data_IF_936661769779
#
_entry.id   IF_936661769779
#
_cell.length_a   1.000
_cell.length_b   1.000
_cell.length_c   1.000
_cell.angle_alpha   90.00
_cell.angle_beta   90.00
_cell.angle_gamma   90.00
#
_symmetry.space_group_name_H-M   'P 1'
#
loop_
_entity.id
_entity.type
_entity.pdbx_description
1 polymer ?
#
# COMPACT_ATOMS: atom_id res chain seq x y z
N UNK A 1 -15.77 1.67 4.99
CA UNK A 1 -14.87 1.71 4.62
C UNK A 1 -14.62 1.36 3.01
N UNK A 2 -13.49 2.03 2.42
CA UNK A 2 -13.06 2.71 0.97
C UNK A 2 -11.57 2.48 0.54
N UNK A 3 -11.54 2.13 -0.41
CA UNK A 3 -9.90 2.02 -0.63
C UNK A 3 -9.64 3.49 -1.73
N UNK A 4 -8.56 4.14 -1.76
CA UNK A 4 -8.48 4.76 -2.32
C UNK A 4 -7.03 5.59 -3.11
N UNK A 5 -6.87 6.00 -4.10
CA UNK A 5 -5.57 5.76 -4.51
C UNK A 5 -4.84 7.11 -4.42
N UNK A 6 -3.28 6.64 -4.23
CA UNK A 6 -2.94 8.11 -3.22
C UNK A 6 -1.36 7.91 -4.39
N UNK A 7 -0.70 9.09 -4.78
CA UNK A 7 0.87 9.02 -5.12
C UNK A 7 1.69 8.87 -3.69
N UNK A 8 2.43 8.03 -3.54
CA UNK A 8 3.45 8.38 -2.84
C UNK A 8 4.56 9.05 -2.64
N UNK A 9 4.43 10.68 -2.20
CA UNK A 9 5.42 11.65 -1.64
C UNK A 9 5.99 11.65 -0.47
N UNK A 10 7.19 11.87 -0.82
CA UNK A 10 7.95 12.39 0.66
C UNK A 10 7.46 12.77 2.09
N UNK A 11 6.20 12.94 1.99
CA UNK A 11 5.36 13.77 3.04
C UNK A 11 4.33 12.66 3.46
N UNK A 12 4.38 11.50 3.55
CA UNK A 12 3.20 10.55 3.20
C UNK A 12 3.41 10.69 5.19
N UNK A 13 1.85 10.25 5.62
CA UNK A 13 1.38 9.94 7.26
C UNK A 13 2.26 9.35 7.29
N UNK A 14 3.01 9.04 8.24
CA UNK A 14 3.78 7.39 8.97
C UNK A 14 3.10 6.10 8.64
N UNK A 15 2.00 6.35 8.55
CA UNK A 15 0.94 4.86 8.54
C UNK A 15 1.43 4.16 7.43
N UNK A 16 1.58 4.93 6.05
CA UNK A 16 1.29 4.46 4.77
C UNK A 16 3.04 3.65 5.11
N UNK A 17 4.04 4.07 4.83
CA UNK A 17 4.86 3.64 4.86
C UNK A 17 5.25 2.70 5.72
N UNK A 18 4.88 2.68 7.28
CA UNK A 18 5.04 1.43 8.04
C UNK A 18 4.25 0.36 7.55
N UNK A 19 2.89 0.45 6.80
CA UNK A 19 2.01 -0.56 5.98
C UNK A 19 2.89 -1.01 5.07
N UNK A 20 4.06 -0.28 4.38
CA UNK A 20 4.54 -0.77 2.79
C UNK A 20 6.01 -1.61 3.30
N UNK A 21 6.16 -1.15 4.83
CA UNK A 21 7.40 -1.95 5.40
C UNK A 21 6.94 -3.56 6.02
N UNK A 22 5.83 -3.59 6.10
CA UNK A 22 4.92 -4.95 6.94
C UNK A 22 4.87 -5.89 5.25
N UNK A 23 5.03 -4.90 3.95
CA UNK A 23 4.13 -5.59 2.59
C UNK A 23 5.65 -6.11 2.38
N UNK A 24 7.22 -5.20 2.28
CA UNK A 24 8.31 -5.96 2.03
C UNK A 24 8.64 -6.69 2.96
N UNK A 25 8.54 -6.73 4.18
CA UNK A 25 8.72 -8.03 5.20
C UNK A 25 10.47 -7.64 5.23
N UNK A 26 10.79 -6.35 5.33
CA UNK A 26 12.02 -5.73 5.97
C UNK A 26 12.27 -4.60 5.84
N UNK A 27 12.67 -4.17 7.62
CA UNK A 27 12.96 -2.88 8.19
C UNK A 27 14.25 -1.94 7.47
N UNK A 28 15.16 -2.73 6.65
CA UNK A 28 15.58 -2.13 5.87
C UNK A 28 15.58 -1.00 5.39
N UNK A 29 15.74 0.37 5.12
CA UNK A 29 15.35 1.52 4.27
C UNK A 29 16.02 1.06 3.22
N UNK A 30 16.84 0.39 2.67
CA UNK A 30 17.42 0.63 1.29
C UNK A 30 16.60 -0.47 0.69
N UNK A 31 16.19 -1.58 1.12
CA UNK A 31 15.32 -2.49 0.61
C UNK A 31 13.74 -1.82 0.33
N UNK A 32 13.73 -1.13 1.51
CA UNK A 32 12.23 -0.40 1.07
C UNK A 32 12.42 0.59 0.20
N UNK A 33 13.09 1.78 -0.04
CA UNK A 33 12.94 2.39 -0.80
C UNK A 33 13.62 2.09 -2.04
N UNK A 34 14.12 1.17 -2.77
CA UNK A 34 14.11 0.11 -3.80
C UNK A 34 12.38 0.11 -3.95
N UNK A 35 11.58 -0.67 -3.16
CA UNK A 35 10.50 -0.99 -3.10
C UNK A 35 9.37 0.15 -3.70
N UNK A 36 9.66 0.82 -3.28
CA UNK A 36 8.83 2.40 -3.03
C UNK A 36 9.33 3.05 -4.54
N UNK A 37 10.22 2.94 -5.31
CA UNK A 37 10.48 3.42 -6.60
C UNK A 37 9.41 3.31 -7.73
N UNK A 38 8.67 2.35 -7.92
CA UNK A 38 7.61 2.25 -8.60
C UNK A 38 6.53 2.99 -8.75
N UNK A 39 6.27 3.00 -7.21
CA UNK A 39 5.33 4.04 -6.99
C UNK A 39 5.34 5.67 -7.52
N UNK A 40 6.97 5.49 -7.17
CA UNK A 40 7.31 7.49 -6.87
C UNK A 40 7.82 7.79 -8.86
N UNK A 41 7.61 6.98 -9.80
CA UNK A 41 8.16 7.17 -10.90
C UNK A 41 6.82 6.90 -11.57
N UNK A 42 5.50 6.78 -10.60
CA UNK A 42 4.06 6.37 -11.45
C UNK A 42 3.96 4.88 -11.95
N UNK A 43 4.74 4.43 -12.25
CA UNK A 43 4.43 3.29 -13.08
C UNK A 43 3.78 1.88 -12.23
N UNK A 44 2.98 2.51 -11.26
CA UNK A 44 2.50 1.73 -10.28
C UNK A 44 1.76 2.41 -9.37
N UNK A 45 0.37 1.93 -9.26
CA UNK A 45 -0.96 2.53 -8.57
C UNK A 45 -0.55 1.81 -7.30
N UNK A 46 -0.92 2.84 -6.00
CA UNK A 46 -1.11 2.29 -4.62
C UNK A 46 -2.50 2.87 -4.56
N UNK A 47 -3.54 2.07 -3.60
CA UNK A 47 -4.72 2.76 -2.96
C UNK A 47 -4.41 2.07 -1.45
N UNK A 48 -5.23 3.19 -0.93
CA UNK A 48 -5.44 3.27 1.11
C UNK A 48 -6.55 2.84 1.43
N UNK A 49 -6.70 1.90 2.14
CA UNK A 49 -7.69 1.82 2.97
C UNK A 49 -7.56 2.75 4.64
N UNK A 50 -8.41 3.31 4.63
CA UNK A 50 -8.99 3.94 5.69
C UNK A 50 -9.82 4.03 6.91
N UNK A 51 -9.30 4.50 8.24
CA UNK A 51 -10.19 4.86 8.94
C UNK A 51 -10.34 5.98 9.19
N UNK A 52 -11.71 6.78 9.82
CA UNK A 52 -11.48 7.96 10.57
C UNK A 52 -10.28 9.00 10.40
N UNK A 53 -9.38 7.85 11.38
CA UNK A 53 -8.07 8.85 11.70
C UNK A 53 -6.54 7.83 11.05
N UNK A 54 -6.57 6.87 11.01
CA UNK A 54 -5.30 6.57 10.26
C UNK A 54 -5.37 5.68 8.89
N UNK A 55 -4.48 5.17 8.21
CA UNK A 55 -4.50 4.34 7.41
C UNK A 55 -4.12 2.79 7.86
N UNK A 56 -5.25 2.19 7.35
CA UNK A 56 -5.39 0.52 8.12
C UNK A 56 -5.01 -0.61 6.88
N UNK A 57 -4.74 -0.57 5.63
CA UNK A 57 -4.37 -1.20 4.91
C UNK A 57 -3.98 -0.42 3.54
N UNK A 58 -2.86 -1.11 2.81
CA UNK A 58 -1.99 -0.18 1.54
C UNK A 58 -2.76 -1.76 0.44
N UNK A 59 -2.82 -1.15 -0.77
CA UNK A 59 -2.66 -2.56 -2.12
C UNK A 59 -1.73 -1.86 -2.90
N UNK A 60 -0.97 -1.99 -3.63
CA UNK A 60 0.18 -1.86 -4.67
C UNK A 60 -0.29 -2.66 -6.08
N UNK A 61 -0.24 -2.24 -7.38
CA UNK A 61 -0.33 -2.92 -8.26
C UNK A 61 -0.07 -2.35 -9.23
N UNK A 62 0.45 -3.12 -10.30
CA UNK A 62 0.79 -2.77 -12.12
C UNK A 62 -0.30 -3.40 -12.84
N UNK A 63 -0.46 -2.52 -13.51
CA UNK A 63 -1.67 -2.21 -14.74
C UNK A 63 -1.31 -2.35 -16.26
N UNK A 64 -1.13 -3.55 -16.69
CA UNK A 64 -0.74 -3.76 -18.51
C UNK A 64 -1.96 -4.05 -19.19
N UNK A 65 -1.96 -3.88 -20.50
CA UNK A 65 -3.48 -4.13 -20.74
C UNK A 65 -4.64 -5.47 -20.92
N UNK A 66 -3.67 -6.44 -20.14
CA UNK A 66 -4.07 -8.17 -19.88
C UNK A 66 -4.09 -8.42 -18.72
N UNK A 67 -2.92 -7.56 -17.95
CA UNK A 67 -2.76 -8.07 -16.59
C UNK A 67 -2.45 -7.04 -15.54
N UNK A 68 -3.56 -7.35 -14.30
CA UNK A 68 -2.64 -6.54 -13.08
C UNK A 68 -1.95 -7.47 -12.57
N UNK A 69 -1.02 -6.58 -11.50
CA UNK A 69 -0.32 -7.44 -11.10
C UNK A 69 0.16 -6.88 -10.02
N UNK A 70 -0.38 -7.94 -8.31
CA UNK A 70 -0.33 -7.67 -7.28
C UNK A 70 1.13 -7.35 -6.70
N UNK A 71 1.54 -6.35 -6.32
CA UNK A 71 3.13 -6.01 -5.82
C UNK A 71 3.44 -5.91 -4.27
N UNK A 72 2.55 -5.22 -3.43
CA UNK A 72 2.23 -4.83 -2.22
C UNK A 72 0.66 -5.17 -1.48
N UNK A 73 0.75 -6.08 -0.45
CA UNK A 73 -0.82 -5.80 0.23
C UNK A 73 -0.51 -6.04 1.51
N UNK A 74 -0.59 -5.32 2.65
CA UNK A 74 -0.76 -5.11 4.11
C UNK A 74 -1.72 -4.68 4.78
N UNK A 75 -2.81 -5.00 5.83
CA UNK A 75 -3.08 -4.66 6.38
C UNK A 75 -2.60 -4.64 7.84
N UNK A 76 -3.06 -3.03 8.70
CA UNK A 76 -2.98 -2.99 10.01
C UNK A 76 -3.05 -4.57 11.07
N UNK A 77 -2.08 -4.94 11.58
CA UNK A 77 -2.27 -6.12 12.41
C UNK A 77 -3.57 -5.64 13.37
N UNK A 78 -3.71 -4.58 14.03
CA UNK A 78 -5.30 -4.02 15.02
C UNK A 78 -6.28 -4.19 14.32
N UNK A 79 -6.58 -4.15 12.64
CA UNK A 79 -7.33 -4.19 11.67
C UNK A 79 -7.54 -5.17 10.86
N UNK A 80 -6.72 -6.64 11.18
CA UNK A 80 -6.86 -7.81 10.27
C UNK A 80 -8.23 -8.48 10.75
N UNK A 81 -9.13 -9.22 9.88
CA UNK A 81 -10.11 -9.97 10.08
C UNK A 81 -11.22 -9.18 9.99
N UNK A 82 -11.19 -7.81 9.37
CA UNK A 82 -12.22 -7.30 9.42
C UNK A 82 -12.77 -6.84 7.94
N UNK A 83 -12.20 -7.22 6.76
CA UNK A 83 -12.41 -7.47 5.27
C UNK A 83 -11.61 -6.36 4.85
N UNK A 84 -10.60 -5.92 5.22
CA UNK A 84 -9.64 -4.58 4.84
C UNK A 84 -8.88 -5.29 3.85
N UNK A 85 -8.60 -6.37 3.27
CA UNK A 85 -7.98 -6.86 2.22
C UNK A 85 -8.57 -7.01 0.99
N UNK A 86 -10.47 -7.72 1.55
CA UNK A 86 -11.05 -7.74 0.61
C UNK A 86 -11.79 -6.57 0.00
N UNK A 87 -12.08 -5.35 0.77
CA UNK A 87 -11.91 -3.90 0.29
C UNK A 87 -11.00 -3.12 -0.83
N UNK A 88 -9.94 -3.36 -0.21
CA UNK A 88 -8.51 -3.05 -1.23
C UNK A 88 -8.87 -3.82 -2.32
N UNK A 89 -9.49 -5.14 -2.47
CA UNK A 89 -9.12 -6.34 -3.75
C UNK A 89 -10.22 -5.78 -5.33
N UNK A 90 -11.35 -5.14 -4.36
CA UNK A 90 -12.88 -4.97 -5.04
C UNK A 90 -13.73 -3.42 -4.97
#
# INVERSE_FOLDING_TARGET
>A
MSATPVAIDETHPDGIISLLTYAVGSEDRDRLDVALVPYRTGSTVLAVARTRRLPVGVIGYSAAPHRVTLLHLATNPHYRQQGTGTVLIY
#
